data_IF_018675152786
#
_entry.id   IF_018675152786
#
_cell.length_a   1.000
_cell.length_b   1.000
_cell.length_c   1.000
_cell.angle_alpha   90.00
_cell.angle_beta   90.00
_cell.angle_gamma   90.00
#
_symmetry.space_group_name_H-M   'P 1'
#
loop_
_entity.id
_entity.type
_entity.pdbx_description
1 polymer ?
#
# COMPACT_ATOMS: atom_id res chain seq x y z
N UNK A 1 54.99 47.38 -1.59
CA UNK A 1 54.52 46.40 -2.78
C UNK A 1 55.32 45.48 -2.11
N UNK A 2 53.63 44.16 -1.64
CA UNK A 2 54.05 42.79 -1.22
C UNK A 2 52.52 42.57 -1.86
N UNK A 3 52.75 41.57 -3.24
CA UNK A 3 51.30 40.93 -3.65
C UNK A 3 51.39 39.77 -2.79
N UNK A 4 49.61 39.60 -2.22
CA UNK A 4 49.47 38.78 -1.68
C UNK A 4 48.40 38.00 -2.53
N UNK A 5 49.02 36.68 -3.73
CA UNK A 5 48.41 36.11 -3.98
C UNK A 5 47.21 34.99 -3.42
N UNK A 6 46.48 35.13 -3.58
CA UNK A 6 45.08 34.80 -2.86
C UNK A 6 44.84 33.32 -3.88
N UNK A 7 45.41 32.28 -3.11
CA UNK A 7 45.14 30.79 -4.07
C UNK A 7 43.18 30.49 -3.58
N UNK A 8 42.70 30.52 -5.11
CA UNK A 8 41.27 30.45 -4.27
C UNK A 8 41.25 28.67 -4.45
N UNK A 9 40.55 28.23 -3.28
CA UNK A 9 40.90 26.72 -2.98
C UNK A 9 39.10 26.18 -3.92
N UNK A 10 39.32 25.44 -5.02
CA UNK A 10 38.37 25.12 -5.77
C UNK A 10 37.23 24.37 -4.75
N UNK A 11 35.92 25.08 -4.97
CA UNK A 11 34.81 24.58 -4.60
C UNK A 11 34.42 23.05 -4.07
N UNK A 12 34.41 22.64 -3.13
CA UNK A 12 34.40 20.87 -2.85
C UNK A 12 32.85 20.88 -2.77
N UNK A 13 31.99 21.86 -3.20
CA UNK A 13 30.64 21.52 -3.31
C UNK A 13 30.12 20.58 -4.76
N UNK A 14 31.13 20.59 -5.60
CA UNK A 14 30.74 19.56 -6.60
C UNK A 14 30.27 17.94 -6.74
N UNK A 15 31.08 18.10 -5.50
CA UNK A 15 31.67 15.89 -5.54
C UNK A 15 30.41 15.38 -4.13
N UNK A 16 29.78 14.77 -5.43
CA UNK A 16 28.74 13.44 -4.81
C UNK A 16 27.61 13.52 -5.49
N UNK A 17 26.75 14.10 -6.48
CA UNK A 17 25.63 13.63 -7.30
C UNK A 17 26.25 12.45 -7.62
N UNK A 18 26.33 11.40 -7.19
CA UNK A 18 26.16 9.89 -7.35
C UNK A 18 24.78 9.61 -8.77
N UNK A 19 25.54 8.62 -9.82
CA UNK A 19 24.95 8.48 -11.14
C UNK A 19 23.17 8.28 -10.83
N UNK A 20 22.57 9.50 -11.02
CA UNK A 20 21.05 8.75 -11.18
C UNK A 20 20.66 7.61 -11.14
N UNK A 21 19.77 7.05 -10.71
CA UNK A 21 19.18 5.81 -10.74
C UNK A 21 18.52 5.82 -12.71
N UNK A 22 18.83 4.44 -13.73
CA UNK A 22 18.36 4.65 -14.34
C UNK A 22 16.92 4.75 -14.73
N UNK A 23 16.33 5.54 -15.55
CA UNK A 23 14.80 5.77 -15.52
C UNK A 23 14.05 4.51 -15.94
N UNK A 24 12.76 4.60 -14.99
CA UNK A 24 12.22 3.28 -15.11
C UNK A 24 11.58 3.23 -16.35
N UNK A 25 11.47 2.31 -17.11
CA UNK A 25 11.41 1.81 -18.61
C UNK A 25 10.08 1.88 -18.60
N UNK A 26 9.37 2.21 -20.02
CA UNK A 26 7.74 2.57 -20.36
C UNK A 26 7.04 1.27 -19.96
N UNK A 27 7.66 0.23 -20.52
CA UNK A 27 7.00 -1.20 -20.30
C UNK A 27 6.90 -1.32 -19.15
N UNK A 28 7.82 -1.20 -17.81
CA UNK A 28 7.72 -2.00 -16.62
C UNK A 28 7.04 -1.25 -15.82
N UNK A 29 6.79 0.05 -15.85
CA UNK A 29 6.04 1.05 -15.25
C UNK A 29 4.44 0.45 -15.61
N UNK A 30 4.27 -0.17 -17.25
CA UNK A 30 2.80 -0.35 -17.50
C UNK A 30 2.27 -1.34 -16.80
N UNK A 31 3.66 -2.26 -17.28
CA UNK A 31 3.28 -3.57 -16.07
C UNK A 31 2.61 -3.15 -14.70
N UNK A 32 3.44 -2.37 -13.74
CA UNK A 32 3.25 -2.43 -12.83
C UNK A 32 2.01 -1.67 -12.25
N UNK A 33 1.71 -1.38 -13.26
CA UNK A 33 0.56 -0.32 -13.26
C UNK A 33 -0.76 -1.35 -13.43
N UNK A 34 -0.80 -1.70 -14.31
CA UNK A 34 -1.57 -3.19 -14.87
C UNK A 34 -1.80 -4.41 -13.33
N UNK A 35 -0.79 -4.43 -13.14
CA UNK A 35 -0.97 -5.48 -11.69
C UNK A 35 -1.35 -4.74 -10.84
N UNK A 36 -1.16 -3.82 -10.56
CA UNK A 36 -1.88 -2.92 -9.16
C UNK A 36 -2.95 -2.79 -9.63
N UNK A 37 -3.72 -2.72 -10.50
CA UNK A 37 -4.88 -2.45 -10.65
C UNK A 37 -5.69 -3.47 -10.69
N UNK A 38 -5.32 -4.59 -11.13
CA UNK A 38 -5.68 -5.79 -11.54
C UNK A 38 -6.06 -6.33 -9.98
N UNK A 39 -5.01 -6.05 -8.81
CA UNK A 39 -4.95 -6.80 -7.72
C UNK A 39 -5.74 -5.87 -6.78
N UNK A 40 -5.44 -4.61 -6.83
CA UNK A 40 -6.84 -3.43 -6.01
C UNK A 40 -8.33 -3.99 -6.76
N UNK A 41 -8.45 -4.10 -8.05
CA UNK A 41 -9.80 -4.79 -8.28
C UNK A 41 -9.86 -6.36 -7.69
N UNK A 42 -9.34 -7.39 -7.63
CA UNK A 42 -9.12 -8.35 -7.04
C UNK A 42 -9.09 -8.21 -5.71
N UNK A 43 -8.55 -7.98 -4.79
CA UNK A 43 -8.55 -7.36 -3.25
C UNK A 43 -9.98 -6.81 -2.75
N UNK A 44 -10.25 -5.87 -3.74
CA UNK A 44 -11.93 -5.26 -3.29
C UNK A 44 -12.91 -6.48 -3.22
N UNK A 45 -12.81 -7.40 -3.92
CA UNK A 45 -13.66 -8.60 -4.26
C UNK A 45 -13.09 -9.74 -3.07
N UNK A 46 -12.16 -9.83 -3.52
CA UNK A 46 -11.67 -11.40 -2.85
C UNK A 46 -11.79 -11.16 -1.32
N UNK A 47 -11.00 -9.83 -0.96
CA UNK A 47 -11.40 -8.95 0.52
C UNK A 47 -12.84 -9.38 1.11
N UNK A 48 -13.55 -9.44 0.20
CA UNK A 48 -15.33 -9.52 1.31
C UNK A 48 -15.41 -10.69 1.53
N UNK A 49 -14.90 -12.07 0.11
CA UNK A 49 -15.18 -13.10 0.64
C UNK A 49 -14.14 -13.72 1.91
N UNK A 50 -12.81 -13.20 1.83
CA UNK A 50 -11.93 -13.60 3.08
C UNK A 50 -12.68 -12.89 4.21
N UNK A 51 -13.38 -11.46 4.29
CA UNK A 51 -14.43 -11.25 5.87
C UNK A 51 -15.52 -11.97 5.89
N UNK A 52 -16.64 -12.92 4.77
CA UNK A 52 -17.76 -13.39 5.28
C UNK A 52 -16.70 -14.65 5.79
N UNK A 53 -15.69 -15.36 5.44
CA UNK A 53 -15.21 -16.68 5.64
C UNK A 53 -14.48 -16.52 7.30
N UNK A 54 -13.84 -15.27 7.22
CA UNK A 54 -14.16 -14.59 8.72
C UNK A 54 -15.10 -15.04 9.83
N UNK A 55 -16.33 -14.35 9.46
CA UNK A 55 -17.32 -14.31 9.74
C UNK A 55 -18.04 -16.44 10.10
N UNK A 56 -17.59 -17.03 9.54
CA UNK A 56 -18.18 -17.92 9.08
C UNK A 56 -17.12 -18.66 10.26
N UNK A 57 -16.12 -18.61 10.32
CA UNK A 57 -15.16 -19.22 11.40
C UNK A 57 -15.47 -18.53 12.73
N UNK A 58 -15.80 -17.65 12.67
CA UNK A 58 -16.17 -16.84 14.26
C UNK A 58 -17.12 -16.09 14.15
N UNK A 59 -18.40 -16.93 14.24
CA UNK A 59 -19.71 -16.20 14.32
C UNK A 59 -20.17 -15.47 15.43
N UNK A 60 -19.46 -15.25 16.77
CA UNK A 60 -19.54 -14.17 17.52
C UNK A 60 -19.31 -13.07 16.74
N UNK A 61 -18.69 -12.82 15.14
CA UNK A 61 -18.29 -11.53 14.86
C UNK A 61 -19.93 -11.07 14.49
N UNK A 62 -20.98 -11.87 14.03
CA UNK A 62 -22.28 -11.59 14.32
C UNK A 62 -22.98 -10.44 15.26
N UNK A 63 -22.46 -10.63 16.23
CA UNK A 63 -23.23 -9.67 17.50
C UNK A 63 -22.99 -8.73 17.05
N UNK A 64 -22.23 -7.96 16.47
CA UNK A 64 -22.22 -6.69 15.90
C UNK A 64 -23.26 -7.12 14.68
N UNK A 65 -24.26 -5.56 14.79
CA UNK A 65 -25.32 -5.19 14.29
C UNK A 65 -25.19 -5.35 12.47
N UNK A 66 -23.89 -3.96 12.74
CA UNK A 66 -23.64 -3.85 11.34
C UNK A 66 -23.31 -4.85 10.41
N UNK A 67 -22.30 -6.10 11.30
CA UNK A 67 -21.64 -7.22 10.27
C UNK A 67 -22.74 -7.78 9.76
N UNK A 68 -23.74 -8.24 11.01
CA UNK A 68 -24.93 -9.06 10.55
C UNK A 68 -25.41 -8.76 9.81
N UNK A 69 -26.29 -7.40 9.60
CA UNK A 69 -26.64 -6.77 8.15
C UNK A 69 -26.60 -6.65 7.11
N UNK A 70 -25.10 -6.85 6.42
CA UNK A 70 -24.50 -7.25 5.32
C UNK A 70 -24.05 -8.72 4.72
N UNK A 71 -23.11 -9.26 6.03
CA UNK A 71 -22.21 -10.83 6.26
C UNK A 71 -23.73 -11.80 5.89
N UNK A 72 -25.12 -11.93 6.59
CA UNK A 72 -25.83 -13.12 6.67
C UNK A 72 -26.43 -12.91 5.29
N UNK A 73 -27.11 -11.86 5.05
CA UNK A 73 -27.50 -12.40 3.18
C UNK A 73 -26.52 -12.64 2.46
N UNK A 74 -25.31 -12.29 2.77
CA UNK A 74 -24.08 -12.26 1.82
C UNK A 74 -23.54 -13.56 2.16
N UNK A 75 -23.68 -14.51 3.05
CA UNK A 75 -22.89 -15.89 3.47
C UNK A 75 -24.18 -16.83 2.62
N UNK A 76 -25.31 -16.31 3.04
CA UNK A 76 -26.86 -17.15 2.45
C UNK A 76 -25.88 -17.48 1.01
N UNK A 77 -26.37 -16.50 0.18
CA UNK A 77 -25.51 -15.98 -0.66
C UNK A 77 -24.45 -16.46 -1.71
N UNK A 78 -23.86 -16.57 -0.63
CA UNK A 78 -22.49 -17.07 -1.03
C UNK A 78 -21.54 -18.55 -0.48
N UNK A 79 -22.70 -18.97 0.03
CA UNK A 79 -22.19 -20.29 0.62
C UNK A 79 -21.72 -21.50 -0.54
N UNK A 80 -21.87 -21.48 -1.57
CA UNK A 80 -20.59 -22.48 -2.05
C UNK A 80 -19.36 -22.30 -2.30
N UNK A 81 -18.97 -21.36 -2.34
CA UNK A 81 -17.72 -20.45 -2.11
C UNK A 81 -17.53 -20.58 -0.30
N UNK A 82 -17.92 -20.81 0.38
CA UNK A 82 -17.61 -20.73 2.15
C UNK A 82 -17.39 -22.01 2.43
N UNK A 83 -18.31 -23.28 2.17
CA UNK A 83 -18.71 -24.01 2.19
C UNK A 83 -18.06 -25.45 1.70
N UNK A 84 -17.10 -25.54 1.28
CA UNK A 84 -16.25 -26.02 0.50
C UNK A 84 -14.84 -26.60 0.89
N UNK A 85 -15.17 -26.50 2.58
CA UNK A 85 -14.24 -26.92 3.75
C UNK A 85 -14.45 -26.02 5.39
N UNK A 86 -13.79 -26.93 5.77
CA UNK A 86 -14.09 -26.21 7.02
C UNK A 86 -13.60 -24.62 7.08
N UNK A 87 -14.91 -23.93 8.15
CA UNK A 87 -14.29 -22.38 7.93
C UNK A 87 -13.55 -21.83 8.37
N UNK A 88 -12.06 -22.81 9.50
CA UNK A 88 -10.92 -21.96 9.74
C UNK A 88 -10.25 -22.50 8.19
N UNK A 89 -10.51 -23.29 7.94
CA UNK A 89 -9.48 -23.54 6.61
C UNK A 89 -9.91 -22.75 5.31
N UNK A 90 -10.87 -22.25 5.30
CA UNK A 90 -11.46 -21.28 4.11
C UNK A 90 -10.91 -20.20 4.52
N UNK A 91 -10.99 -19.86 5.69
CA UNK A 91 -10.76 -18.69 6.19
C UNK A 91 -9.25 -18.44 5.80
N UNK A 92 -8.65 -18.91 6.09
CA UNK A 92 -6.80 -19.08 5.58
C UNK A 92 -6.62 -19.20 5.04
N UNK A 93 -7.33 -20.25 3.69
CA UNK A 93 -7.13 -20.15 2.56
C UNK A 93 -7.34 -18.75 1.68
N UNK A 94 -8.32 -18.22 1.67
CA UNK A 94 -8.93 -16.97 1.13
C UNK A 94 -8.12 -15.72 1.82
N UNK A 95 -7.26 -15.95 3.29
CA UNK A 95 -6.45 -14.85 4.07
C UNK A 95 -5.41 -14.55 2.78
N UNK A 96 -4.58 -15.71 2.38
CA UNK A 96 -3.52 -15.61 1.89
C UNK A 96 -3.15 -14.82 0.29
N UNK A 97 -4.41 -14.10 0.02
CA UNK A 97 -4.87 -13.18 -1.08
C UNK A 97 -3.88 -11.96 -0.83
N UNK A 98 -3.95 -11.89 0.17
CA UNK A 98 -2.91 -10.18 1.05
C UNK A 98 -2.08 -10.29 0.63
N UNK A 99 -0.89 -10.92 0.65
CA UNK A 99 0.36 -11.18 0.14
C UNK A 99 0.44 -10.93 -1.37
N UNK A 100 -0.14 -11.59 -1.86
CA UNK A 100 0.06 -10.93 -3.92
C UNK A 100 -0.77 -9.44 -4.22
N UNK A 101 -1.52 -9.41 -3.09
CA UNK A 101 -2.13 -7.99 -3.18
C UNK A 101 -1.15 -7.13 -2.76
N UNK A 102 -0.82 -7.19 -1.43
CA UNK A 102 0.12 -5.87 -0.50
C UNK A 102 1.71 -5.80 -1.38
N UNK A 103 2.01 -6.96 -2.23
CA UNK A 103 3.58 -6.66 -3.42
C UNK A 103 2.76 -5.94 -4.28
N UNK A 104 1.87 -5.87 -4.82
CA UNK A 104 1.19 -5.32 -6.01
C UNK A 104 0.84 -3.93 -5.53
N UNK A 105 0.51 -3.34 -4.46
CA UNK A 105 0.88 -1.98 -3.52
C UNK A 105 2.12 -1.70 -3.36
N UNK A 106 2.67 -2.62 -2.65
CA UNK A 106 3.90 -1.86 -2.65
C UNK A 106 5.08 -1.54 -3.90
N UNK A 107 4.91 -2.48 -4.64
CA UNK A 107 5.23 -2.29 -6.16
C UNK A 107 5.09 -1.05 -6.64
N UNK A 108 3.79 -0.79 -7.11
CA UNK A 108 3.17 0.47 -7.26
C UNK A 108 3.48 1.98 -6.68
N UNK A 109 3.68 1.99 -5.26
CA UNK A 109 4.72 2.27 -4.37
C UNK A 109 5.59 3.13 -4.43
N UNK A 110 6.37 1.68 -4.42
CA UNK A 110 8.21 2.23 -5.21
C UNK A 110 7.98 2.36 -6.37
N UNK A 111 7.64 2.63 -7.21
CA UNK A 111 7.58 3.25 -8.54
C UNK A 111 7.10 4.58 -8.43
N UNK A 112 6.18 5.12 -7.83
CA UNK A 112 5.61 6.28 -7.28
C UNK A 112 6.46 7.37 -7.07
N UNK A 113 7.44 6.16 -5.86
CA UNK A 113 8.79 7.41 -4.95
C UNK A 113 9.94 6.98 -6.24
N UNK A 114 10.19 6.28 -6.89
CA UNK A 114 11.44 6.56 -7.92
C UNK A 114 10.97 7.44 -9.40
N UNK A 115 9.84 7.78 -9.38
CA UNK A 115 9.51 8.79 -10.30
C UNK A 115 9.53 9.81 -9.68
N UNK A 116 9.16 10.33 -8.54
CA UNK A 116 8.66 11.38 -7.81
C UNK A 116 10.07 12.16 -7.74
N UNK A 117 11.17 10.88 -7.32
CA UNK A 117 12.68 11.99 -6.89
C UNK A 117 12.25 12.76 -5.90
N UNK A 118 11.83 11.93 -4.84
CA UNK A 118 11.73 13.26 -3.44
C UNK A 118 13.56 13.40 -2.70
N UNK A 119 13.15 14.72 -2.66
CA UNK A 119 14.36 15.01 -1.56
C UNK A 119 13.99 16.03 0.18
N UNK A 120 14.77 16.14 1.13
CA UNK A 120 14.84 16.46 2.16
C UNK A 120 13.65 15.88 2.75
N UNK A 121 12.55 16.99 3.40
CA UNK A 121 11.52 16.13 4.53
C UNK A 121 10.71 15.04 3.41
N UNK A 122 10.10 15.43 2.48
CA UNK A 122 9.64 14.55 2.04
C UNK A 122 10.38 13.34 1.26
N UNK A 123 11.49 12.79 1.05
CA UNK A 123 12.34 11.73 0.97
C UNK A 123 12.27 10.44 2.26
N UNK A 124 12.17 11.99 3.99
CA UNK A 124 12.15 10.75 5.18
C UNK A 124 11.33 10.33 5.57
N UNK A 125 9.80 10.67 5.15
CA UNK A 125 8.40 10.55 4.69
C UNK A 125 8.12 9.36 3.88
N UNK A 126 7.97 9.10 2.79
CA UNK A 126 8.64 8.48 1.73
C UNK A 126 9.27 7.08 2.12
N UNK A 127 10.35 7.01 3.00
CA UNK A 127 11.21 5.95 3.58
C UNK A 127 10.52 5.39 4.64
N UNK A 128 9.49 6.06 5.60
CA UNK A 128 8.97 5.71 7.27
C UNK A 128 8.02 4.60 6.03
N UNK A 129 7.09 5.23 5.37
CA UNK A 129 6.18 5.02 4.67
C UNK A 129 6.10 3.57 3.46
N UNK A 130 7.51 3.60 2.92
CA UNK A 130 7.48 2.74 2.36
C UNK A 130 8.21 1.16 3.27
N UNK A 131 8.59 1.78 4.08
CA UNK A 131 9.71 1.02 5.48
C UNK A 131 8.00 0.07 5.83
N UNK A 132 7.01 0.97 6.53
CA UNK A 132 6.16 -0.03 6.66
C UNK A 132 5.06 -0.82 5.88
N UNK A 133 4.91 -0.14 4.98
CA UNK A 133 4.35 -1.17 3.78
C UNK A 133 5.10 -2.73 3.29
N UNK A 134 6.89 -2.61 3.55
CA UNK A 134 7.69 -3.63 3.67
C UNK A 134 7.32 -4.17 4.68
N UNK A 135 7.20 -3.98 6.02
CA UNK A 135 6.39 -4.39 7.10
C UNK A 135 5.10 -5.45 7.20
N UNK A 136 4.33 -4.57 6.67
CA UNK A 136 3.09 -4.68 6.27
C UNK A 136 2.64 -6.33 5.33
N UNK A 137 4.19 -6.18 4.46
CA UNK A 137 3.90 -7.29 3.30
C UNK A 137 4.47 -8.07 4.08
N UNK A 138 5.66 -8.06 5.00
CA UNK A 138 6.18 -9.03 5.98
C UNK A 138 5.17 -9.76 7.06
N UNK A 139 4.03 -8.77 7.13
CA UNK A 139 3.48 -9.58 8.27
C UNK A 139 2.49 -10.56 7.75
N UNK A 140 2.36 -10.00 5.88
CA UNK A 140 0.96 -10.83 5.65
C UNK A 140 1.97 -12.08 5.26
N UNK A 141 2.70 -12.16 4.55
CA UNK A 141 3.42 -13.37 4.47
C UNK A 141 3.54 -14.21 5.55
N UNK A 142 3.65 -13.92 7.01
CA UNK A 142 4.31 -14.28 8.09
C UNK A 142 2.64 -14.70 8.98
N UNK A 143 1.56 -13.89 9.04
CA UNK A 143 0.43 -13.91 9.61
C UNK A 143 -0.25 -15.50 8.69
N UNK A 144 -0.23 -15.40 7.13
CA UNK A 144 -0.85 -16.55 6.09
C UNK A 144 -0.40 -17.35 5.56
N UNK A 145 0.82 -17.63 6.16
CA UNK A 145 1.99 -18.62 5.47
C UNK A 145 3.14 -19.45 6.59
N UNK A 146 2.81 -18.78 7.82
CA UNK A 146 3.58 -19.43 8.80
C UNK A 146 3.17 -20.06 10.09
N UNK A 147 3.45 -20.43 11.02
CA UNK A 147 2.81 -21.04 12.21
C UNK A 147 3.00 -19.94 13.33
N UNK A 148 3.50 -18.65 12.87
CA UNK A 148 3.85 -17.44 13.70
C UNK A 148 2.99 -16.32 13.52
N UNK A 149 1.42 -16.93 13.31
CA UNK A 149 0.64 -15.68 13.04
C UNK A 149 0.68 -14.61 13.89
N UNK A 150 0.52 -14.93 15.64
CA UNK A 150 0.41 -13.94 16.70
C UNK A 150 1.15 -12.93 16.57
N UNK A 151 2.08 -13.74 16.60
CA UNK A 151 3.39 -12.70 16.17
C UNK A 151 3.44 -11.39 15.09
N UNK A 152 3.15 -11.93 14.10
CA UNK A 152 3.09 -11.33 12.52
C UNK A 152 1.75 -10.40 12.16
N UNK A 153 0.84 -11.02 12.95
CA UNK A 153 -0.44 -10.06 13.09
C UNK A 153 -0.39 -8.71 14.20
N UNK A 154 0.85 -8.74 15.02
CA UNK A 154 0.92 -7.32 15.91
C UNK A 154 2.24 -6.82 14.61
N UNK A 155 3.13 -7.51 14.24
CA UNK A 155 3.62 -6.62 13.28
C UNK A 155 3.06 -6.14 12.13
N UNK A 156 1.61 -6.43 11.80
CA UNK A 156 1.01 -6.03 10.98
C UNK A 156 -0.11 -4.58 11.57
N UNK A 157 0.14 -5.06 12.90
CA UNK A 157 -0.87 -4.09 13.54
C UNK A 157 0.10 -2.52 13.74
N UNK A 158 1.34 -2.93 14.31
CA UNK A 158 2.27 -1.87 14.12
C UNK A 158 2.48 -1.25 13.04
N UNK A 159 2.72 -2.32 11.82
CA UNK A 159 2.96 -1.49 10.85
C UNK A 159 1.92 -0.68 10.31
N UNK A 160 0.09 -1.07 10.13
CA UNK A 160 -0.83 -0.19 10.10
C UNK A 160 -0.94 1.14 10.93
N UNK A 161 -0.17 1.01 12.33
CA UNK A 161 -0.63 1.99 13.17
C UNK A 161 0.71 3.44 12.33
N UNK A 162 2.24 3.01 12.14
CA UNK A 162 2.86 3.90 11.31
C UNK A 162 2.23 4.62 9.72
N UNK A 163 1.29 3.44 9.45
CA UNK A 163 0.97 3.88 7.98
C UNK A 163 0.09 4.71 8.31
N UNK A 164 -1.12 4.81 9.30
CA UNK A 164 -2.16 5.42 9.67
C UNK A 164 -1.41 6.88 9.86
N UNK A 165 -0.61 6.88 11.18
CA UNK A 165 -0.21 7.92 12.06
C UNK A 165 0.98 9.15 10.60
N UNK A 166 1.83 8.26 9.48
CA UNK A 166 2.86 8.50 9.42
C UNK A 166 1.98 9.15 7.96
N UNK A 167 0.87 8.80 7.22
CA UNK A 167 0.38 8.76 6.24
C UNK A 167 -0.23 10.02 6.27
N UNK A 168 -0.88 10.76 7.11
CA UNK A 168 -1.49 11.74 7.67
C UNK A 168 -0.53 13.28 7.11
N UNK A 169 1.27 13.32 7.67
CA UNK A 169 1.93 13.90 7.66
C UNK A 169 2.54 14.16 5.88
N UNK A 170 2.42 12.81 5.66
CA UNK A 170 3.18 12.54 4.49
C UNK A 170 2.00 12.98 3.24
N UNK A 171 0.85 12.71 3.30
CA UNK A 171 -0.10 13.73 1.89
C UNK A 171 -0.36 14.26 1.85
N UNK A 172 -0.55 15.33 3.62
CA UNK A 172 -0.41 17.11 3.01
C UNK A 172 1.01 17.29 2.75
N UNK A 173 2.51 16.66 2.93
CA UNK A 173 3.91 17.10 2.06
C UNK A 173 3.37 17.02 0.48
N UNK A 174 2.80 15.64 -0.33
CA UNK A 174 2.50 15.69 -1.22
C UNK A 174 1.41 16.80 -1.99
N UNK A 175 0.79 16.73 -1.18
CA UNK A 175 -0.51 17.53 -1.43
C UNK A 175 -0.05 19.21 -1.73
N UNK A 176 1.03 19.77 -0.47
CA UNK A 176 1.43 21.10 -0.73
C UNK A 176 2.79 20.98 -1.93
N UNK A 177 3.24 19.67 -2.08
CA UNK A 177 4.56 20.02 -3.20
C UNK A 177 3.50 19.03 -4.42
N UNK A 178 2.63 19.46 -5.00
CA UNK A 178 1.88 19.67 -6.41
C UNK A 178 2.02 17.61 -6.41
N UNK A 179 1.96 16.90 -5.80
CA UNK A 179 2.30 15.41 -6.54
C UNK A 179 0.83 15.31 -7.15
N UNK A 180 0.83 14.35 -8.05
CA UNK A 180 -0.24 13.76 -9.21
C UNK A 180 -0.32 12.22 -9.00
N UNK A 181 -1.37 11.28 -8.74
CA UNK A 181 -2.70 12.09 -8.57
C UNK A 181 -2.71 12.56 -7.05
N UNK A 182 -3.81 13.78 -6.85
CA UNK A 182 -3.92 14.34 -5.69
C UNK A 182 -4.68 13.37 -4.77
N UNK A 183 -5.67 12.34 -5.53
CA UNK A 183 -6.38 11.23 -4.81
C UNK A 183 -5.63 10.55 -3.92
N UNK A 184 -4.06 10.24 -4.44
CA UNK A 184 -3.19 9.20 -3.24
C UNK A 184 -2.85 9.79 -2.22
N UNK A 185 -2.51 11.22 -2.22
CA UNK A 185 -2.00 11.44 -1.16
C UNK A 185 -3.90 12.15 0.05
N UNK A 186 -4.97 12.01 -0.47
CA UNK A 186 -6.21 12.25 -0.15
C UNK A 186 -6.41 10.85 0.75
N UNK A 187 -6.13 9.48 0.24
CA UNK A 187 -6.41 8.73 0.73
C UNK A 187 -5.42 8.30 1.52
N UNK A 188 -3.92 8.75 1.63
CA UNK A 188 -3.13 8.72 2.93
C UNK A 188 -3.74 9.52 3.90
N UNK A 189 -4.03 10.62 3.74
CA UNK A 189 -4.83 11.21 4.97
C UNK A 189 -5.96 10.68 5.41
N UNK A 190 -6.57 10.21 4.62
CA UNK A 190 -7.90 9.64 5.16
C UNK A 190 -7.74 8.10 5.81
N UNK A 191 -6.79 7.42 5.74
CA UNK A 191 -6.63 6.30 6.03
C UNK A 191 -6.73 5.33 7.18
N UNK A 192 -6.43 6.07 8.57
CA UNK A 192 -6.76 6.55 9.61
C UNK A 192 -8.53 6.24 10.04
N UNK A 193 -9.44 7.47 9.36
CA UNK A 193 -10.89 6.91 9.45
C UNK A 193 -11.02 6.38 8.55
N UNK A 194 -10.24 5.62 7.05
CA UNK A 194 -11.16 4.73 6.45
C UNK A 194 -11.03 2.85 7.41
N UNK A 195 -9.86 3.19 7.96
CA UNK A 195 -9.28 1.86 8.76
C UNK A 195 -10.70 1.31 9.91
N UNK A 196 -11.18 2.10 10.65
CA UNK A 196 -11.91 2.07 11.74
C UNK A 196 -13.29 1.66 10.63
N UNK A 197 -13.41 2.61 9.96
CA UNK A 197 -14.77 2.52 9.19
C UNK A 197 -14.62 1.01 8.48
N UNK A 198 -13.57 0.89 7.32
CA UNK A 198 -13.58 -0.75 7.46
C UNK A 198 -13.50 -1.83 7.95
N UNK A 199 -12.83 -1.39 9.31
CA UNK A 199 -12.82 -2.66 10.25
C UNK A 199 -14.41 -2.96 10.86
N UNK A 200 -15.10 -1.97 11.22
CA UNK A 200 -16.10 -1.98 12.15
C UNK A 200 -17.20 -3.16 10.77
N UNK A 201 -17.00 -2.85 9.76
CA UNK A 201 -17.87 -3.40 8.89
C UNK A 201 -17.89 -4.73 8.47
N UNK A 202 -16.29 -4.92 8.15
CA UNK A 202 -15.75 -6.29 6.97
C UNK A 202 -14.31 -6.83 7.42
N UNK A 203 -13.04 -6.36 7.63
CA UNK A 203 -12.61 -6.92 8.23
C UNK A 203 -11.20 -6.54 8.08
N UNK A 204 -10.42 -6.74 8.67
CA UNK A 204 -8.91 -5.15 8.64
C UNK A 204 -8.35 -5.75 7.83
N UNK A 205 -8.20 -6.94 7.08
CA UNK A 205 -7.29 -6.78 5.58
C UNK A 205 -7.72 -6.21 4.62
N UNK A 206 -9.35 -5.36 4.57
CA UNK A 206 -9.38 -4.74 3.63
C UNK A 206 -9.76 -3.19 3.79
N UNK A 207 -9.09 -2.64 5.33
CA UNK A 207 -8.59 -1.66 5.21
C UNK A 207 -7.53 -1.30 4.81
N UNK A 208 -6.73 -1.50 3.76
CA UNK A 208 -5.59 -1.57 2.71
C UNK A 208 -6.12 -0.50 1.60
N UNK A 209 -7.48 -1.44 1.06
CA UNK A 209 -8.05 -0.87 0.15
C UNK A 209 -8.27 0.27 -0.05
N UNK A 210 -8.10 1.51 0.39
CA UNK A 210 -7.72 2.80 0.17
C UNK A 210 -6.47 3.40 -0.69
N UNK A 211 -5.57 2.45 0.36
CA UNK A 211 -3.80 3.10 0.13
C UNK A 211 -3.95 2.53 -1.33
N UNK A 212 -4.50 0.46 -1.39
CA UNK A 212 -4.24 -0.26 -3.00
C UNK A 212 -4.87 0.68 -4.24
N UNK A 213 -5.96 1.34 -4.38
CA UNK A 213 -6.36 2.56 -5.09
C UNK A 213 -5.32 3.35 -5.39
N UNK A 214 -4.90 3.72 -4.47
CA UNK A 214 -4.06 5.33 -4.22
C UNK A 214 -2.95 5.00 -4.77
N UNK A 215 -2.30 4.25 -4.59
CA UNK A 215 -1.35 3.32 -5.12
C UNK A 215 -1.44 2.91 -6.82
N UNK A 216 -2.41 2.09 -7.46
CA UNK A 216 -2.53 1.96 -8.52
C UNK A 216 -2.57 3.40 -9.36
N UNK A 217 -3.79 3.75 -8.72
CA UNK A 217 -3.63 5.43 -9.51
C UNK A 217 -2.46 6.14 -9.44
N UNK A 218 -1.65 6.14 -8.37
CA UNK A 218 -0.45 6.31 -9.06
C UNK A 218 0.62 5.95 -10.06
N UNK A 219 0.70 4.65 -9.63
CA UNK A 219 1.46 3.43 -10.84
C UNK A 219 0.92 4.09 -12.67
N UNK A 220 -0.74 4.05 -12.32
CA UNK A 220 -0.70 4.57 -13.99
C UNK A 220 -0.37 5.79 -14.67
N UNK A 221 -0.28 6.81 -13.58
CA UNK A 221 -0.15 8.04 -13.83
C UNK A 221 1.21 8.21 -14.16
N UNK A 222 2.22 7.52 -13.65
CA UNK A 222 3.50 7.51 -13.89
C UNK A 222 3.51 6.63 -15.18
N UNK A 223 2.86 4.99 -15.57
CA UNK A 223 2.94 4.91 -17.05
C UNK A 223 3.01 5.43 -17.78
N UNK A 224 2.02 6.18 -17.42
CA UNK A 224 1.21 7.50 -18.89
C UNK A 224 2.22 8.50 -19.34
N UNK A 225 2.87 9.24 -18.17
CA UNK A 225 3.61 9.57 -18.33
C UNK A 225 5.27 9.17 -19.54
N UNK A 226 5.58 8.20 -18.57
CA UNK A 226 6.71 7.29 -19.22
C UNK A 226 6.19 6.91 -21.06
N UNK A 227 5.12 6.63 -21.17
CA UNK A 227 4.89 6.03 -22.41
C UNK A 227 4.97 7.44 -23.23
N UNK A 228 4.37 8.29 -23.06
CA UNK A 228 4.01 9.83 -23.36
C UNK A 228 5.74 10.15 -24.09
N UNK A 229 6.80 9.98 -22.95
CA UNK A 229 8.20 10.42 -23.05
C UNK A 229 8.94 9.78 -24.44
N UNK A 230 8.23 8.27 -24.36
CA UNK A 230 9.29 7.43 -25.31
C UNK A 230 8.63 7.35 -26.74
N UNK A 231 7.99 8.70 -27.05
CA UNK A 231 7.11 8.84 -28.03
C UNK A 231 7.52 10.44 -29.07
N UNK A 232 8.33 10.92 -27.57
CA UNK A 232 8.39 12.55 -28.06
C UNK A 232 10.16 12.22 -28.59
#
# INVERSE_FOLDING_TARGET
>A
MSDRTTTAAPDAATAAAGPAAPPVSARRARLIAVIAWAMAGFGTIAGQLHALSRVAAHPEDLESPLVAAWARPAIDALRPLLDWGDPTLVYWTYGKIWLPVGLAFLAAAVLAYRDRGPVGAERVLWRVQLGAYGLLVLALAGDYYTPWSDAFFLVGLAAFAVIGLGGIPFGIVLLRRGFRPRTTAWLLIAMLPFFFVITEITSMGSAMLPLMWGWALAAESVARRAAAASVA
#
